data_IF_254104167299
#
_entry.id   IF_254104167299
#
_cell.length_a   1.000
_cell.length_b   1.000
_cell.length_c   1.000
_cell.angle_alpha   90.00
_cell.angle_beta   90.00
_cell.angle_gamma   90.00
#
_symmetry.space_group_name_H-M   'P 1'
#
loop_
_entity.id
_entity.type
_entity.pdbx_description
1 polymer ?
#
# COMPACT_ATOMS: atom_id res chain seq x y z
N UNK A 1 2.23 -17.04 -16.61
CA UNK A 1 0.89 -16.67 -16.56
C UNK A 1 0.39 -17.81 -15.92
N UNK A 2 -0.97 -17.05 -15.05
CA UNK A 2 -2.19 -17.45 -14.24
C UNK A 2 -3.10 -17.27 -14.79
N UNK A 3 -3.94 -18.21 -14.65
CA UNK A 3 -5.22 -18.65 -15.91
C UNK A 3 -5.93 -17.93 -14.69
N UNK A 4 -7.03 -17.16 -15.44
CA UNK A 4 -7.79 -16.25 -14.25
C UNK A 4 -9.16 -17.06 -13.95
N UNK A 5 -9.32 -17.89 -14.76
CA UNK A 5 -10.51 -18.90 -14.27
C UNK A 5 -10.00 -19.96 -13.13
N UNK A 6 -9.50 -20.58 -13.34
CA UNK A 6 -9.03 -22.24 -12.76
C UNK A 6 -7.61 -21.33 -11.93
N UNK A 7 -7.16 -20.49 -11.94
CA UNK A 7 -6.13 -20.17 -11.11
C UNK A 7 -4.54 -20.91 -11.44
N UNK A 8 -4.31 -21.87 -12.45
CA UNK A 8 -2.99 -22.36 -12.88
C UNK A 8 -1.99 -21.94 -12.96
N UNK A 9 -1.42 -22.10 -12.48
CA UNK A 9 0.36 -21.75 -13.17
C UNK A 9 0.55 -22.18 -14.51
N UNK A 10 0.52 -21.26 -15.13
CA UNK A 10 0.97 -21.47 -16.45
C UNK A 10 2.59 -21.22 -16.97
N UNK A 11 3.52 -22.34 -17.30
CA UNK A 11 4.78 -22.01 -17.87
C UNK A 11 4.58 -22.29 -19.12
N UNK A 12 5.10 -20.93 -19.86
CA UNK A 12 5.56 -20.94 -21.86
C UNK A 12 6.90 -21.92 -21.93
N UNK A 13 7.13 -23.01 -22.39
CA UNK A 13 7.83 -23.77 -22.75
C UNK A 13 8.25 -23.85 -24.53
N UNK A 14 8.62 -23.33 -25.08
CA UNK A 14 8.26 -22.99 -26.31
C UNK A 14 6.88 -22.75 -26.88
N UNK A 15 6.41 -23.60 -27.55
CA UNK A 15 4.85 -23.34 -28.21
C UNK A 15 3.52 -24.18 -26.91
N UNK A 16 4.44 -24.97 -26.15
CA UNK A 16 3.48 -25.75 -25.02
C UNK A 16 3.74 -24.66 -23.74
N UNK A 17 2.39 -25.25 -23.38
CA UNK A 17 1.77 -24.75 -21.87
C UNK A 17 2.22 -25.86 -20.91
N UNK A 18 3.06 -25.46 -19.69
CA UNK A 18 3.02 -26.28 -18.64
C UNK A 18 2.07 -26.17 -17.59
N UNK A 19 1.13 -26.71 -16.96
CA UNK A 19 0.77 -26.26 -15.65
C UNK A 19 1.81 -26.58 -14.62
N UNK A 20 2.09 -25.92 -13.59
CA UNK A 20 2.54 -25.75 -12.61
C UNK A 20 2.05 -25.91 -11.48
N UNK A 21 0.80 -26.20 -11.65
CA UNK A 21 -0.26 -26.19 -9.87
C UNK A 21 -1.42 -25.01 -9.65
N UNK A 22 -2.06 -24.78 -8.79
CA UNK A 22 -2.39 -23.26 -8.64
C UNK A 22 -2.39 -22.63 -7.98
N UNK A 23 -2.27 -21.60 -8.16
CA UNK A 23 -1.88 -20.27 -7.20
C UNK A 23 -2.68 -20.25 -6.02
N UNK A 24 -2.83 -19.58 -4.70
CA UNK A 24 -2.92 -19.25 -3.81
C UNK A 24 -4.57 -17.94 -4.34
N UNK A 25 -5.21 -17.68 -3.90
CA UNK A 25 -6.29 -16.47 -4.03
C UNK A 25 -5.85 -15.37 -3.31
N UNK A 26 -6.04 -14.40 -4.63
CA UNK A 26 -5.55 -13.18 -3.87
C UNK A 26 -6.85 -12.68 -2.90
N UNK A 27 -6.26 -12.09 -1.71
CA UNK A 27 -7.25 -10.92 -1.04
C UNK A 27 -7.68 -10.27 -1.63
N UNK A 28 -9.18 -10.14 -1.33
CA UNK A 28 -9.65 -8.72 -1.56
C UNK A 28 -8.99 -7.21 -0.83
N UNK A 29 -8.74 -6.65 -1.76
CA UNK A 29 -8.83 -5.48 -1.82
C UNK A 29 -8.94 -4.05 -2.44
N UNK A 30 -8.81 -2.58 -2.06
CA UNK A 30 -9.54 -1.75 -2.31
C UNK A 30 -9.02 -1.46 -3.58
N UNK A 31 -7.88 -1.80 -4.04
CA UNK A 31 -7.34 -1.27 -5.52
C UNK A 31 -8.48 -1.25 -6.48
N UNK A 32 -8.37 -0.23 -7.44
CA UNK A 32 -8.94 0.06 -8.47
C UNK A 32 -8.22 -0.44 -9.68
N UNK A 33 -7.07 -0.55 -10.18
CA UNK A 33 -6.35 -1.35 -11.32
C UNK A 33 -6.69 -2.59 -10.94
N UNK A 34 -6.94 -2.99 -12.18
CA UNK A 34 -6.98 -4.69 -12.79
C UNK A 34 -6.04 -4.89 -13.66
N UNK A 35 -6.13 -6.48 -14.21
CA UNK A 35 -5.14 -6.76 -15.50
C UNK A 35 -6.18 -6.29 -16.70
N UNK A 36 -5.64 -5.04 -17.88
CA UNK A 36 -6.14 -4.69 -18.59
C UNK A 36 -6.05 -3.39 -18.42
N UNK A 37 -6.16 -3.14 -17.66
CA UNK A 37 -6.25 -1.52 -17.00
C UNK A 37 -4.91 -0.82 -18.10
N UNK A 38 -5.23 0.48 -18.56
CA UNK A 38 -3.87 1.18 -19.73
C UNK A 38 -4.32 2.16 -19.20
N UNK A 39 -2.95 2.52 -19.30
CA UNK A 39 -2.30 4.27 -18.93
C UNK A 39 -1.00 4.72 -19.31
N UNK A 40 -0.46 5.64 -18.60
CA UNK A 40 1.01 6.19 -19.29
C UNK A 40 1.72 7.03 -18.54
N UNK A 41 3.10 6.72 -18.69
CA UNK A 41 3.86 6.93 -17.45
C UNK A 41 5.08 7.44 -19.02
N UNK A 42 5.26 8.68 -18.08
CA UNK A 42 6.61 9.39 -19.38
C UNK A 42 6.34 9.96 -20.70
N UNK A 43 5.00 9.92 -21.08
CA UNK A 43 4.32 9.84 -22.29
C UNK A 43 4.30 8.68 -23.23
N UNK A 44 5.09 7.18 -22.29
CA UNK A 44 4.52 6.17 -23.19
C UNK A 44 3.88 5.38 -22.41
N UNK A 45 2.72 5.00 -23.08
CA UNK A 45 1.65 4.10 -22.92
C UNK A 45 1.79 2.96 -22.47
N UNK A 46 1.36 2.35 -21.48
CA UNK A 46 1.29 0.81 -20.72
C UNK A 46 0.04 0.19 -21.09
N UNK A 47 0.25 -1.11 -20.52
CA UNK A 47 -1.29 -1.97 -19.98
C UNK A 47 -0.82 -2.83 -18.74
N UNK A 48 -1.41 -2.97 -18.04
CA UNK A 48 -1.56 -3.72 -16.69
C UNK A 48 -1.23 -5.43 -17.00
N UNK A 49 -0.69 -6.21 -17.60
CA UNK A 49 -0.57 -7.57 -17.38
C UNK A 49 -0.24 -9.05 -16.54
N UNK A 50 0.25 -8.13 -15.36
CA UNK A 50 0.30 -9.24 -14.59
C UNK A 50 0.17 -7.99 -12.65
N UNK A 51 -0.21 -9.37 -11.92
CA UNK A 51 -0.36 -8.85 -10.30
C UNK A 51 0.84 -9.80 -9.38
N UNK A 52 1.25 -9.34 -8.51
CA UNK A 52 1.35 -9.94 -7.66
C UNK A 52 1.14 -9.52 -5.91
N UNK A 53 0.32 -9.64 -5.33
CA UNK A 53 -0.58 -9.57 -3.71
C UNK A 53 0.94 -9.66 -2.77
N UNK A 54 1.62 -8.96 -2.01
CA UNK A 54 2.37 -8.80 -1.02
C UNK A 54 1.88 -8.93 0.65
N UNK A 55 2.18 -9.32 1.44
CA UNK A 55 1.87 -9.64 2.91
C UNK A 55 2.30 -8.83 3.47
N UNK A 56 2.27 -8.47 4.58
CA UNK A 56 3.73 -7.87 5.61
C UNK A 56 2.66 -7.77 7.10
N UNK A 57 3.28 -7.49 8.05
CA UNK A 57 2.23 -7.66 9.39
C UNK A 57 1.51 -6.36 9.33
N UNK A 58 1.86 -5.13 8.76
CA UNK A 58 0.80 -4.12 8.74
C UNK A 58 -0.27 -4.34 7.59
N UNK A 59 -0.42 -5.12 6.89
CA UNK A 59 -1.21 -5.05 5.30
C UNK A 59 -0.98 -5.67 4.12
N UNK A 60 -1.26 -5.20 2.89
CA UNK A 60 -1.26 -5.60 2.00
C UNK A 60 -0.88 -4.68 0.97
N UNK A 61 -0.04 -5.03 -0.02
CA UNK A 61 0.19 -4.20 -1.36
C UNK A 61 0.28 -5.01 -2.62
N UNK A 62 0.11 -4.27 -3.84
CA UNK A 62 0.00 -4.51 -5.19
C UNK A 62 1.35 -3.88 -5.91
N UNK A 63 1.55 -5.30 -6.46
CA UNK A 63 2.38 -4.99 -7.57
C UNK A 63 1.95 -5.38 -8.72
N UNK A 64 1.74 -4.52 -9.99
CA UNK A 64 1.34 -4.34 -11.11
C UNK A 64 2.53 -4.48 -12.07
N UNK A 65 2.83 -5.55 -12.94
CA UNK A 65 3.77 -5.96 -13.89
C UNK A 65 3.21 -5.18 -15.05
N UNK A 66 3.58 -4.21 -15.24
CA UNK A 66 3.19 -3.65 -16.49
C UNK A 66 4.21 -3.62 -17.67
N UNK A 67 3.44 -3.66 -19.00
CA UNK A 67 4.07 -3.90 -20.34
C UNK A 67 3.94 -2.55 -21.08
N UNK A 68 4.79 -1.93 -21.36
CA UNK A 68 4.70 -0.75 -22.48
C UNK A 68 4.70 -0.67 -24.02
N UNK A 69 4.02 0.17 -24.82
CA UNK A 69 4.15 -0.20 -26.06
C UNK A 69 5.68 -0.51 -26.75
N UNK A 70 6.46 -0.10 -26.09
CA UNK A 70 7.92 -0.56 -26.84
C UNK A 70 8.27 -1.53 -26.29
N UNK A 71 7.72 -2.75 -25.78
CA UNK A 71 7.89 -3.85 -25.26
C UNK A 71 8.94 -3.23 -24.18
N UNK A 72 9.07 -3.42 -23.16
CA UNK A 72 9.57 -2.82 -22.01
C UNK A 72 8.72 -3.13 -21.01
N UNK A 73 8.85 -4.06 -20.18
CA UNK A 73 8.07 -4.50 -19.06
C UNK A 73 8.28 -3.12 -17.67
N UNK A 74 7.97 -2.92 -16.73
CA UNK A 74 8.20 -2.53 -15.37
C UNK A 74 6.84 -2.82 -14.08
N UNK A 75 6.95 -2.30 -12.92
CA UNK A 75 6.35 -2.36 -12.13
C UNK A 75 5.63 -1.39 -11.41
N UNK A 76 4.46 -1.31 -11.27
CA UNK A 76 3.57 0.02 -10.87
C UNK A 76 3.41 -0.79 -9.40
N UNK A 77 3.95 -0.18 -8.20
CA UNK A 77 3.81 -0.60 -7.12
C UNK A 77 2.34 0.92 -6.38
N UNK A 78 1.69 -0.64 -5.83
CA UNK A 78 0.69 0.35 -5.19
C UNK A 78 0.68 0.53 -3.98
N UNK A 79 1.19 1.12 -3.19
CA UNK A 79 0.33 0.98 -1.31
C UNK A 79 -0.12 2.30 -0.71
N UNK A 80 -0.77 2.45 -0.11
CA UNK A 80 -1.08 3.46 0.81
C UNK A 80 -2.10 4.63 0.17
N UNK A 81 -2.57 4.42 -1.42
CA UNK A 81 -2.59 5.49 -1.49
C UNK A 81 -1.32 6.06 -2.87
N UNK A 82 0.05 5.60 -2.81
CA UNK A 82 1.32 5.60 -3.25
C UNK A 82 1.64 5.07 -4.23
N UNK A 83 2.14 5.98 -5.35
CA UNK A 83 2.38 5.07 -6.67
C UNK A 83 3.81 5.15 -6.64
N UNK A 84 4.40 4.18 -7.40
CA UNK A 84 5.58 3.87 -8.00
C UNK A 84 5.99 3.23 -9.20
N UNK A 85 6.55 3.70 -10.27
CA UNK A 85 7.07 2.84 -11.80
C UNK A 85 8.58 2.71 -11.80
N UNK A 86 8.77 1.52 -11.47
CA UNK A 86 9.80 1.01 -11.14
C UNK A 86 9.91 -0.16 -12.22
N UNK A 87 11.15 -0.17 -12.94
CA UNK A 87 12.12 -0.90 -13.81
C UNK A 87 13.47 -2.24 -12.97
N UNK A 88 13.14 -2.97 -13.36
CA UNK A 88 14.73 -3.91 -13.01
C UNK A 88 16.02 -2.77 -14.08
N UNK A 89 17.24 -3.01 -12.98
CA UNK A 89 18.02 -2.67 -13.55
C UNK A 89 19.48 -3.46 -13.39
N UNK A 90 20.36 -3.60 -13.86
CA UNK A 90 21.49 -4.47 -13.75
C UNK A 90 22.72 -3.60 -12.86
N UNK A 91 22.83 -3.92 -12.04
CA UNK A 91 23.94 -3.48 -10.74
C UNK A 91 24.90 -4.23 -11.13
N UNK A 92 26.19 -3.59 -11.04
CA UNK A 92 27.32 -4.23 -11.24
C UNK A 92 28.28 -2.94 -9.62
N UNK A 93 27.72 -4.04 -8.78
CA UNK A 93 28.11 -3.15 -7.11
C UNK A 93 27.91 -4.52 -6.53
N UNK A 94 28.63 -4.75 -5.44
CA UNK A 94 28.64 -5.99 -4.07
C UNK A 94 27.32 -5.03 -2.97
N UNK A 95 26.36 -5.25 -3.33
CA UNK A 95 25.24 -4.52 -2.46
C UNK A 95 25.41 -5.11 -0.75
N UNK A 96 25.22 -4.08 0.07
CA UNK A 96 25.07 -4.95 1.59
C UNK A 96 23.92 -6.31 1.84
N UNK A 97 24.20 -6.86 2.52
CA UNK A 97 23.73 -8.32 3.03
C UNK A 97 22.28 -7.39 3.95
N UNK A 98 21.22 -8.01 3.61
CA UNK A 98 19.58 -7.45 4.10
C UNK A 98 19.89 -6.74 5.81
N UNK A 99 20.38 -8.17 6.11
CA UNK A 99 20.70 -7.85 7.80
C UNK A 99 21.89 -6.99 8.85
N UNK A 100 22.63 -6.18 7.29
CA UNK A 100 23.34 -5.13 7.89
C UNK A 100 22.85 -3.51 7.94
N UNK A 101 21.36 -3.94 6.89
CA UNK A 101 20.66 -2.54 6.80
C UNK A 101 20.25 -2.03 7.69
N UNK A 102 20.39 -0.49 8.38
CA UNK A 102 19.64 0.15 8.87
C UNK A 102 18.62 1.66 8.54
N UNK A 103 17.78 1.73 8.54
CA UNK A 103 17.03 3.17 8.11
C UNK A 103 18.14 4.26 8.47
N UNK A 104 18.36 5.24 7.41
CA UNK A 104 19.02 6.06 6.92
C UNK A 104 20.50 5.98 7.02
N UNK A 105 20.58 4.69 6.99
CA UNK A 105 22.03 4.08 6.11
C UNK A 105 21.97 4.51 4.91
N UNK A 106 23.20 5.10 4.14
CA UNK A 106 23.65 5.16 2.76
C UNK A 106 24.00 4.03 2.31
N UNK A 107 23.47 4.06 1.04
CA UNK A 107 23.58 2.50 -0.19
C UNK A 107 24.42 3.27 -1.43
N UNK A 108 25.44 3.15 -2.24
CA UNK A 108 25.66 3.52 -3.24
C UNK A 108 25.50 2.35 -4.50
N UNK A 109 24.04 2.72 -5.77
CA UNK A 109 24.20 2.28 -6.42
C UNK A 109 24.43 3.05 -7.22
N UNK A 110 24.83 1.96 -8.46
CA UNK A 110 24.87 3.18 -9.67
C UNK A 110 26.10 4.12 -9.94
N UNK A 111 26.55 4.44 -8.76
CA UNK A 111 27.67 5.47 -8.63
C UNK A 111 26.64 6.64 -7.78
N UNK A 112 25.19 6.61 -7.55
CA UNK A 112 24.85 7.28 -6.48
C UNK A 112 24.42 7.19 -4.94
N UNK A 113 24.16 8.05 -4.56
CA UNK A 113 24.23 7.65 -3.07
C UNK A 113 22.32 8.31 -2.72
N UNK A 114 21.72 6.46 -2.29
CA UNK A 114 20.74 6.36 -1.63
C UNK A 114 20.49 6.15 0.32
N UNK A 115 19.95 6.52 0.74
CA UNK A 115 19.57 6.14 2.20
C UNK A 115 18.22 5.04 2.45
N UNK A 116 18.57 4.34 2.90
CA UNK A 116 17.64 3.14 3.60
C UNK A 116 16.14 3.73 4.24
N UNK A 117 14.94 4.26 3.66
CA UNK A 117 13.97 4.76 4.27
C UNK A 117 12.97 3.27 5.18
N UNK A 118 13.44 2.13 4.25
CA UNK A 118 11.87 1.29 4.76
C UNK A 118 12.99 0.00 4.36
N UNK A 119 12.21 -1.23 4.99
CA UNK A 119 13.22 -2.46 5.27
C UNK A 119 12.09 -3.47 5.99
N UNK A 120 11.33 -4.44 4.67
CA UNK A 120 10.13 -4.88 4.78
C UNK A 120 10.55 -6.59 4.68
N UNK A 121 10.10 -7.46 5.63
CA UNK A 121 9.74 -8.50 5.30
C UNK A 121 8.33 -8.80 5.28
N UNK A 122 7.99 -9.63 3.70
CA UNK A 122 7.20 -9.80 3.50
C UNK A 122 6.61 -11.28 3.06
N UNK A 123 5.46 -11.53 2.44
CA UNK A 123 4.95 -12.50 1.84
C UNK A 123 4.49 -12.56 0.82
N UNK A 124 5.00 -12.64 -0.33
CA UNK A 124 4.08 -13.18 -2.07
C UNK A 124 3.17 -14.33 -1.61
N UNK A 125 1.78 -13.61 -1.38
CA UNK A 125 0.67 -14.70 -0.98
C UNK A 125 0.06 -15.14 -2.96
N UNK A 126 0.29 -14.42 -3.79
CA UNK A 126 -0.29 -15.06 -4.87
C UNK A 126 -0.10 -13.83 -6.37
N UNK A 127 -0.51 -14.20 -6.92
CA UNK A 127 -0.81 -13.54 -8.62
C UNK A 127 -1.65 -13.55 -9.32
N UNK A 128 -1.00 -13.08 -10.61
CA UNK A 128 -2.59 -13.14 -11.96
C UNK A 128 -2.26 -12.60 -13.11
N UNK A 129 -2.36 -12.90 -14.00
CA UNK A 129 -2.09 -12.61 -15.19
C UNK A 129 -0.54 -12.88 -15.18
N UNK A 130 0.48 -12.25 -16.61
CA UNK A 130 1.44 -12.38 -16.78
C UNK A 130 2.40 -11.74 -15.92
N UNK A 131 3.83 -12.97 -15.42
CA UNK A 131 4.63 -12.37 -14.82
C UNK A 131 5.85 -12.66 -15.47
N UNK A 132 7.06 -12.09 -14.89
CA UNK A 132 7.83 -12.39 -15.26
C UNK A 132 8.97 -13.77 -14.72
N UNK A 133 8.32 -14.10 -13.65
CA UNK A 133 8.97 -15.03 -13.07
C UNK A 133 7.83 -16.36 -12.40
N UNK A 134 8.24 -17.26 -12.09
CA UNK A 134 7.12 -18.45 -11.48
C UNK A 134 6.77 -18.01 -9.96
N UNK A 135 5.47 -18.01 -9.71
CA UNK A 135 5.21 -17.90 -8.43
C UNK A 135 4.11 -19.14 -8.32
N UNK A 136 4.84 -19.94 -7.24
CA UNK A 136 4.44 -21.15 -6.99
C UNK A 136 3.69 -21.02 -5.62
N UNK A 137 3.97 -21.55 -4.49
CA UNK A 137 2.65 -21.55 -3.41
C UNK A 137 3.08 -19.81 -2.75
N UNK A 138 3.61 -19.08 -3.09
CA UNK A 138 4.33 -17.74 -2.58
C UNK A 138 5.63 -18.28 -1.84
N UNK A 139 6.56 -17.27 -1.78
CA UNK A 139 7.72 -17.07 -1.37
C UNK A 139 8.28 -15.93 0.00
N UNK A 140 8.89 -15.71 0.49
CA UNK A 140 9.03 -14.95 1.52
C UNK A 140 10.11 -13.83 0.68
N UNK A 141 9.85 -12.99 0.64
CA UNK A 141 10.88 -11.79 0.49
C UNK A 141 11.71 -10.95 1.24
N UNK A 142 12.58 -10.54 1.79
CA UNK A 142 13.00 -9.01 2.19
C UNK A 142 13.64 -7.85 1.24
N UNK A 143 13.04 -6.95 1.24
CA UNK A 143 12.92 -5.78 0.33
C UNK A 143 13.49 -4.93 1.28
N UNK A 144 14.56 -3.98 0.74
CA UNK A 144 14.62 -2.54 1.19
C UNK A 144 15.05 -1.49 0.53
N UNK A 145 13.68 -0.42 1.13
CA UNK A 145 13.38 0.86 -0.17
C UNK A 145 14.36 2.07 0.61
N UNK A 146 14.66 2.33 -1.11
CA UNK A 146 15.74 3.90 -0.34
C UNK A 146 15.22 5.13 -1.30
N UNK A 147 15.46 5.81 -0.70
CA UNK A 147 14.91 7.28 -1.32
C UNK A 147 16.36 8.15 -1.94
N UNK A 148 16.69 8.62 -3.17
CA UNK A 148 17.62 10.08 -3.40
C UNK A 148 16.46 11.14 -3.22
N UNK A 149 17.27 12.10 -4.21
CA UNK A 149 16.43 13.33 -4.13
C UNK A 149 15.56 13.51 -5.61
N UNK A 150 15.47 12.07 -6.22
CA UNK A 150 14.17 12.69 -7.35
C UNK A 150 13.94 11.06 -7.52
N UNK A 151 14.71 10.20 -6.94
CA UNK A 151 13.90 8.65 -7.37
C UNK A 151 13.92 7.73 -5.95
N UNK A 152 13.24 6.07 -6.51
CA UNK A 152 13.41 5.23 -5.38
C UNK A 152 13.97 4.06 -5.75
N UNK A 153 14.64 3.48 -5.26
CA UNK A 153 15.30 1.94 -5.45
C UNK A 153 14.72 1.34 -4.25
N UNK A 154 14.65 0.05 -4.95
CA UNK A 154 13.74 -0.72 -4.13
C UNK A 154 14.88 -2.06 -4.26
N UNK A 155 15.56 -2.67 -3.54
CA UNK A 155 16.64 -4.09 -2.92
C UNK A 155 15.95 -5.15 -2.88
N UNK A 156 15.43 -6.15 -3.76
CA UNK A 156 15.03 -7.34 -3.21
C UNK A 156 16.40 -8.68 -3.41
N UNK A 157 15.96 -9.07 -1.95
CA UNK A 157 16.69 -10.23 -2.06
C UNK A 157 16.36 -11.37 -1.69
N UNK A 158 14.76 -11.58 -2.42
CA UNK A 158 14.49 -13.02 -3.01
C UNK A 158 15.42 -13.73 -4.05
N UNK A 159 16.48 -13.15 -4.42
CA UNK A 159 17.17 -13.68 -5.69
C UNK A 159 18.65 -13.65 -5.06
N UNK A 160 19.46 -14.34 -5.25
CA UNK A 160 21.03 -14.51 -5.44
C UNK A 160 21.61 -14.49 -6.85
N UNK A 161 21.95 -12.86 -6.96
CA UNK A 161 22.37 -11.93 -6.58
C UNK A 161 20.75 -11.04 -6.28
N UNK A 162 20.81 -9.96 -5.53
CA UNK A 162 19.71 -9.52 -5.56
C UNK A 162 19.19 -8.66 -6.74
N UNK A 163 17.99 -8.71 -6.47
CA UNK A 163 17.69 -7.73 -7.81
C UNK A 163 17.11 -5.94 -7.33
N UNK A 164 17.83 -5.16 -8.28
CA UNK A 164 17.60 -3.58 -7.99
C UNK A 164 16.64 -3.18 -9.34
N UNK A 165 15.30 -2.67 -8.34
CA UNK A 165 14.92 -1.69 -9.18
C UNK A 165 14.68 -0.25 -8.76
N UNK A 166 14.40 0.76 -10.25
CA UNK A 166 14.81 1.97 -9.82
C UNK A 166 13.68 2.24 -10.22
N UNK A 167 13.03 3.22 -9.39
CA UNK A 167 11.82 3.70 -9.33
C UNK A 167 11.52 5.49 -9.94
N UNK A 168 9.99 5.65 -9.87
CA UNK A 168 10.03 7.57 -10.13
C UNK A 168 8.43 7.25 -9.14
N UNK A 169 8.24 8.34 -8.19
CA UNK A 169 6.72 8.05 -7.84
C UNK A 169 6.06 9.03 -9.21
N UNK A 170 5.07 8.23 -8.93
CA UNK A 170 3.45 8.81 -9.85
C UNK A 170 2.85 8.81 -8.56
N UNK A 171 1.61 10.15 -9.57
CA UNK A 171 0.14 10.16 -9.12
C UNK A 171 -0.51 9.68 -9.75
N UNK A 172 -1.64 9.10 -9.05
CA UNK A 172 -3.02 8.43 -9.82
C UNK A 172 -3.34 9.45 -11.04
N UNK A 173 -3.80 10.60 -10.97
CA UNK A 173 -4.33 11.30 -12.01
C UNK A 173 -3.47 11.37 -13.21
N UNK A 174 -1.81 11.44 -13.00
CA UNK A 174 -0.88 11.51 -13.95
C UNK A 174 -0.81 10.49 -14.78
N UNK A 175 -1.02 8.89 -13.85
CA UNK A 175 -1.23 7.81 -14.71
C UNK A 175 -2.56 8.15 -16.14
N UNK A 176 -3.23 8.85 -15.89
CA UNK A 176 -4.32 8.70 -16.92
C UNK A 176 -5.13 7.61 -17.17
N UNK A 177 -5.11 6.49 -15.76
CA UNK A 177 -5.43 4.84 -16.06
C UNK A 177 -7.06 5.00 -16.45
N UNK A 178 -6.87 3.71 -17.48
CA UNK A 178 -8.63 3.53 -17.85
C UNK A 178 -8.85 2.07 -17.46
N UNK A 179 -9.94 1.96 -17.47
CA UNK A 179 -10.42 -0.13 -17.62
C UNK A 179 -10.17 0.05 -16.84
N UNK A 180 -10.23 0.70 -15.15
CA UNK A 180 -10.27 0.57 -14.17
C UNK A 180 -11.67 0.16 -13.25
N UNK A 181 -11.59 -1.35 -12.52
CA UNK A 181 -12.28 -1.05 -11.45
C UNK A 181 -13.87 0.08 -11.32
N UNK A 182 -14.94 -0.35 -11.10
CA UNK A 182 -16.04 0.67 -10.64
C UNK A 182 -15.10 1.03 -9.54
N UNK A 183 -14.78 2.19 -9.19
CA UNK A 183 -14.63 2.29 -7.31
C UNK A 183 -16.14 2.01 -7.02
N UNK A 184 -15.96 1.86 -5.05
CA UNK A 184 -17.09 1.73 -4.72
C UNK A 184 -17.16 3.10 -4.80
N UNK A 185 -18.43 2.91 -5.47
CA UNK A 185 -19.07 4.47 -6.63
C UNK A 185 -18.67 5.53 -5.14
N UNK A 186 -18.02 6.99 -5.65
CA UNK A 186 -18.87 8.23 -5.30
C UNK A 186 -20.99 7.74 -5.51
N UNK A 187 -20.60 7.16 -4.28
CA UNK A 187 -22.38 6.83 -3.65
C UNK A 187 -22.55 7.99 -3.55
N UNK A 188 -23.53 8.76 -4.24
CA UNK A 188 -24.19 9.77 -4.25
C UNK A 188 -24.22 10.44 -2.76
N UNK A 189 -23.89 11.37 -2.14
CA UNK A 189 -23.76 11.95 -1.12
C UNK A 189 -24.55 11.18 -0.11
N UNK A 190 -24.51 10.14 0.11
CA UNK A 190 -25.57 9.78 1.30
C UNK A 190 -25.35 10.19 2.06
N UNK A 191 -26.32 10.93 2.68
CA UNK A 191 -26.14 11.60 3.89
C UNK A 191 -26.24 10.61 5.23
N UNK A 192 -24.93 11.11 5.55
CA UNK A 192 -24.34 10.22 6.44
C UNK A 192 -25.33 10.08 7.43
N UNK A 193 -25.68 8.99 8.33
CA UNK A 193 -26.61 9.08 9.18
C UNK A 193 -25.35 8.82 10.48
N UNK A 194 -25.20 9.77 10.94
CA UNK A 194 -24.79 10.30 12.32
C UNK A 194 -25.27 8.77 13.20
N UNK A 195 -25.05 8.11 13.71
CA UNK A 195 -25.04 7.07 14.68
C UNK A 195 -24.57 8.12 16.25
N UNK A 196 -25.53 8.57 17.42
CA UNK A 196 -25.03 9.38 18.19
C UNK A 196 -25.10 7.84 19.69
N UNK A 197 -23.96 8.32 20.04
CA UNK A 197 -24.07 7.66 21.25
C UNK A 197 -23.50 8.09 22.72
N UNK A 198 -23.70 7.45 23.70
CA UNK A 198 -22.88 8.25 25.28
C UNK A 198 -21.52 7.37 25.37
N UNK A 199 -20.45 8.27 25.63
CA UNK A 199 -19.37 7.75 26.33
C UNK A 199 -19.43 7.07 27.27
N UNK A 200 -19.61 5.35 27.57
CA UNK A 200 -19.31 4.73 28.69
C UNK A 200 -18.43 4.86 29.88
N UNK A 201 -17.44 5.95 29.83
CA UNK A 201 -16.68 6.17 30.64
C UNK A 201 -17.14 7.75 31.46
N UNK A 202 -17.26 8.83 30.61
CA UNK A 202 -17.63 10.06 30.94
C UNK A 202 -19.40 11.11 30.32
N UNK A 203 -20.05 10.09 29.86
CA UNK A 203 -21.38 10.47 29.36
C UNK A 203 -21.22 11.10 28.15
N UNK A 204 -20.01 11.94 27.84
CA UNK A 204 -20.01 12.68 26.84
C UNK A 204 -20.89 12.39 25.84
N UNK A 205 -21.46 12.97 24.56
CA UNK A 205 -21.77 12.80 23.23
C UNK A 205 -20.32 12.23 21.96
N UNK A 206 -21.49 10.99 21.77
CA UNK A 206 -20.42 10.75 20.65
C UNK A 206 -20.63 10.28 19.46
N UNK A 207 -20.36 10.91 18.23
CA UNK A 207 -20.71 10.81 16.85
C UNK A 207 -19.84 9.69 16.17
N UNK A 208 -20.63 8.39 15.73
CA UNK A 208 -20.17 7.98 14.86
C UNK A 208 -21.00 8.03 13.58
N UNK A 209 -19.75 8.55 12.01
CA UNK A 209 -19.97 8.90 10.78
C UNK A 209 -20.02 7.94 10.01
N UNK A 210 -19.25 6.75 10.30
CA UNK A 210 -19.05 5.58 9.50
C UNK A 210 -19.90 4.21 10.40
N UNK A 211 -20.40 3.16 9.44
CA UNK A 211 -20.53 2.13 9.67
C UNK A 211 -19.07 0.94 9.71
N UNK A 212 -18.28 1.60 8.98
CA UNK A 212 -17.25 0.63 9.34
C UNK A 212 -16.16 1.40 10.70
N UNK A 213 -16.51 1.98 11.17
CA UNK A 213 -15.72 2.22 12.40
C UNK A 213 -16.19 1.02 13.56
N UNK A 214 -14.80 0.66 13.82
CA UNK A 214 -14.78 -0.10 15.10
C UNK A 214 -14.39 0.37 15.99
N UNK A 215 -13.60 1.49 16.29
CA UNK A 215 -13.47 2.24 17.65
C UNK A 215 -13.43 3.67 17.18
N UNK A 216 -13.89 5.01 18.79
CA UNK A 216 -13.55 5.82 18.52
C UNK A 216 -12.61 6.42 20.00
N UNK A 217 -12.13 7.10 19.63
CA UNK A 217 -11.73 8.18 20.67
C UNK A 217 -12.30 9.14 21.19
N UNK A 218 -12.99 9.15 22.91
CA UNK A 218 -13.74 10.09 23.45
C UNK A 218 -12.93 11.52 23.28
N UNK A 219 -13.31 12.50 22.82
CA UNK A 219 -12.85 14.16 22.42
C UNK A 219 -12.54 14.49 23.93
N UNK A 220 -13.32 13.63 24.80
CA UNK A 220 -14.00 15.15 26.22
C UNK A 220 -12.55 14.21 27.35
N UNK A 221 -13.04 12.84 27.31
CA UNK A 221 -11.95 12.21 28.26
C UNK A 221 -10.56 11.13 27.67
N UNK A 222 -10.24 11.22 26.35
CA UNK A 222 -9.49 10.32 25.88
C UNK A 222 -10.01 8.86 25.65
N UNK A 223 -10.69 8.48 26.61
CA UNK A 223 -10.98 7.03 26.55
C UNK A 223 -11.02 6.39 25.12
N UNK A 224 -11.02 5.40 24.55
CA UNK A 224 -11.02 4.35 23.33
C UNK A 224 -12.11 4.05 23.66
N UNK A 225 -13.05 3.89 22.96
CA UNK A 225 -14.46 3.20 22.55
C UNK A 225 -14.66 2.25 21.70
N UNK A 226 -14.92 0.78 21.98
CA UNK A 226 -15.13 0.32 20.45
C UNK A 226 -16.74 0.55 19.80
N UNK A 227 -16.98 0.27 19.02
CA UNK A 227 -18.35 0.48 18.22
C UNK A 227 -18.77 -0.96 18.06
N UNK A 228 -19.45 -1.18 18.14
CA UNK A 228 -20.38 -2.53 17.64
C UNK A 228 -21.87 -2.18 16.92
N UNK A 229 -22.27 -3.24 16.62
CA UNK A 229 -23.34 -3.25 16.14
C UNK A 229 -25.11 -2.32 16.17
N UNK A 230 -24.51 -2.87 17.89
CA UNK A 230 -26.03 -2.78 18.73
C UNK A 230 -25.35 -1.23 19.61
N UNK A 231 -24.21 -0.81 19.72
CA UNK A 231 -24.03 -0.06 20.79
C UNK A 231 -22.14 0.19 21.19
N UNK A 232 -22.09 0.83 21.97
CA UNK A 232 -20.48 1.26 22.07
C UNK A 232 -20.06 0.67 23.65
N UNK A 233 -18.67 0.24 23.68
CA UNK A 233 -18.05 -0.77 24.96
C UNK A 233 -16.65 0.38 24.88
N UNK A 234 -16.14 0.37 26.22
CA UNK A 234 -15.13 1.06 26.85
C UNK A 234 -14.12 -0.40 26.24
N UNK A 235 -13.13 0.27 25.66
CA UNK A 235 -11.81 -0.76 25.23
C UNK A 235 -10.86 -0.34 26.53
N UNK A 236 -10.62 0.81 26.55
CA UNK A 236 -9.66 1.66 27.50
C UNK A 236 -9.71 2.91 27.66
N UNK A 237 -9.34 3.00 29.24
CA UNK A 237 -9.02 4.49 29.43
C UNK A 237 -7.67 5.19 29.32
N UNK A 238 -7.81 6.43 29.08
CA UNK A 238 -6.58 7.10 29.07
C UNK A 238 -5.88 7.17 30.23
N UNK A 239 -4.46 6.79 29.84
CA UNK A 239 -4.09 6.56 30.91
C UNK A 239 -3.05 7.89 31.21
N UNK A 240 -3.08 8.81 30.33
CA UNK A 240 -2.89 10.26 30.46
C UNK A 240 -3.03 10.92 29.57
N UNK A 241 -3.71 12.31 30.27
CA UNK A 241 -4.47 13.07 29.02
C UNK A 241 -3.12 14.24 28.59
N UNK A 242 -2.15 13.90 27.06
CA UNK A 242 -0.97 14.45 27.06
C UNK A 242 -2.62 15.25 25.73
N UNK A 243 -2.11 16.90 26.32
CA UNK A 243 -3.03 17.80 25.36
C UNK A 243 -2.51 17.73 24.64
N UNK A 244 -2.79 17.01 23.30
CA UNK A 244 -2.47 17.03 21.78
C UNK A 244 -3.30 17.98 21.03
N UNK A 245 -2.85 19.24 20.78
CA UNK A 245 -3.72 19.73 19.78
C UNK A 245 -3.48 19.78 18.17
N UNK A 246 -3.69 18.94 17.34
CA UNK A 246 -3.66 18.12 16.29
C UNK A 246 -3.64 19.73 15.32
N UNK A 247 -2.58 20.16 14.15
CA UNK A 247 -2.49 21.05 13.45
C UNK A 247 -4.05 21.39 12.76
N UNK A 248 -4.64 19.56 12.43
CA UNK A 248 -6.30 19.90 11.67
C UNK A 248 -6.88 19.61 13.29
N UNK A 249 -7.40 20.44 13.40
CA UNK A 249 -8.89 19.92 14.21
C UNK A 249 -9.53 19.24 14.09
N UNK A 250 -10.67 18.36 14.91
CA UNK A 250 -11.53 17.74 14.25
C UNK A 250 -12.79 18.48 14.19
N UNK A 251 -13.62 17.81 12.84
CA UNK A 251 -14.67 18.73 12.50
C UNK A 251 -14.20 19.84 11.64
N UNK A 252 -12.52 20.10 11.04
CA UNK A 252 -12.06 20.91 10.24
C UNK A 252 -12.47 20.60 8.60
N UNK A 253 -12.64 21.36 7.64
CA UNK A 253 -13.38 20.74 6.46
C UNK A 253 -12.80 21.24 5.65
N UNK A 254 -12.20 20.52 4.48
CA UNK A 254 -11.51 21.10 3.02
C UNK A 254 -12.12 19.88 2.01
N UNK A 255 -11.55 20.93 1.06
CA UNK A 255 -11.69 20.20 -0.66
C UNK A 255 -9.99 19.40 -0.40
N UNK A 256 -10.13 18.01 -1.02
CA UNK A 256 -9.23 17.49 -2.09
C UNK A 256 -9.66 17.10 -3.21
N UNK A 257 -8.56 17.25 -4.51
CA UNK A 257 -8.68 16.25 -5.69
C UNK A 257 -10.51 17.25 -5.90
N UNK A 258 -10.90 18.15 -5.47
CA UNK A 258 -12.52 18.22 -5.53
C UNK A 258 -13.10 17.52 -5.32
N UNK A 259 -12.92 16.69 -4.13
CA UNK A 259 -13.96 16.28 -2.84
C UNK A 259 -13.78 17.14 -1.49
N UNK A 260 -14.91 17.36 -1.29
CA UNK A 260 -15.44 17.63 0.14
C UNK A 260 -14.69 16.77 1.34
N UNK A 261 -13.70 16.97 2.55
CA UNK A 261 -13.54 16.00 3.24
C UNK A 261 -14.05 16.75 4.61
N UNK A 262 -13.88 15.70 5.88
CA UNK A 262 -13.89 16.44 7.23
C UNK A 262 -13.26 15.73 7.90
N UNK A 263 -12.56 16.12 8.91
CA UNK A 263 -11.63 15.71 9.90
C UNK A 263 -12.49 15.09 10.64
N UNK A 264 -12.66 13.30 10.61
CA UNK A 264 -13.30 12.99 11.87
C UNK A 264 -12.92 11.52 12.59
N UNK A 265 -11.01 11.97 12.82
CA UNK A 265 -10.38 11.57 13.41
C UNK A 265 -8.83 11.67 13.47
N UNK A 266 -8.09 11.62 14.74
CA UNK A 266 -6.60 11.73 14.20
C UNK A 266 -5.92 10.37 14.98
N UNK A 267 -4.42 9.64 14.57
CA UNK A 267 -3.82 9.19 15.25
C UNK A 267 -2.80 9.55 15.80
N UNK A 268 -2.09 9.74 16.29
CA UNK A 268 -0.70 9.85 17.51
C UNK A 268 0.48 8.50 16.83
N UNK A 269 1.19 8.34 16.50
CA UNK A 269 2.40 7.52 16.43
C UNK A 269 3.45 8.20 16.74
N UNK A 270 4.19 7.38 18.14
CA UNK A 270 5.64 7.69 18.31
C UNK A 270 6.37 6.66 17.89
N UNK A 271 7.92 6.59 17.39
CA UNK A 271 8.86 6.15 17.12
C UNK A 271 9.72 4.98 18.37
N UNK A 272 9.84 4.07 18.21
CA UNK A 272 10.92 3.77 19.82
C UNK A 272 12.16 4.37 19.76
N UNK A 273 12.94 5.37 18.60
CA UNK A 273 14.26 5.76 18.47
C UNK A 273 13.90 7.32 18.80
N UNK A 274 13.00 7.70 19.13
CA UNK A 274 12.85 8.97 20.46
C UNK A 274 13.20 10.21 18.92
N UNK A 275 11.44 10.72 19.08
CA UNK A 275 11.55 12.20 18.28
C UNK A 275 10.81 12.78 17.35
N UNK A 276 10.17 11.91 16.44
CA UNK A 276 9.35 12.47 15.79
C UNK A 276 7.57 11.57 15.98
N UNK A 277 6.87 12.33 16.65
CA UNK A 277 5.63 12.15 16.76
C UNK A 277 4.68 12.75 15.05
N UNK A 278 3.75 11.83 14.71
CA UNK A 278 3.23 11.99 13.47
C UNK A 278 2.20 12.15 13.75
N UNK A 279 1.12 13.18 13.89
CA UNK A 279 -0.32 13.36 14.17
C UNK A 279 -0.52 13.91 12.54
N UNK A 280 -1.56 12.55 12.59
CA UNK A 280 -3.01 12.63 11.51
C UNK A 280 -3.93 12.44 11.31
#
# INVERSE_FOLDING_TARGET
AVCEFCRSTLLRDGEALKNLGRMAELMDDPSRIQLGTEGSFRSTHFAVIGRIQLKYDAGLWNEWHILFDDQRSAWLSEAGGEYVVSSLVPVDTDLPAFETLKPEMPVTIAGRIFFVSDLQTARCIGGAGELPFKVESGYDVNTADLRGNDRFVTIDYSETPPLVFVGYPAQFDDLGLANLLPGEGAAPSATIKATAFNCPHCAAPLTVHSPAIESIGCVSCGSIIGVEHEGVRLLAKAAQQMKIVPWLPLGSTGALNGVEWEVIGFLRRSTRSGGVDYAW
#
